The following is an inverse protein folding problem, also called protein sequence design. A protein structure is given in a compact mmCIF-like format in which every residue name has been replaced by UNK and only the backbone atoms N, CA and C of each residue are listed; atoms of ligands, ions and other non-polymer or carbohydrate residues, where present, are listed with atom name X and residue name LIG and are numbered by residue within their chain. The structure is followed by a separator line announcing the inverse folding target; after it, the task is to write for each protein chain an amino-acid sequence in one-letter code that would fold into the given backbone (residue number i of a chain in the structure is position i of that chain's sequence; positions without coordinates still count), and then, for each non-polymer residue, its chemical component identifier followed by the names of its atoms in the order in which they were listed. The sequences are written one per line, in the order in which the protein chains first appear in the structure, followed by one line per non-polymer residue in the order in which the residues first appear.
data_IF_511518859706
#
_entry.id   IF_511518859706
#
_cell.length_a   1.000
_cell.length_b   1.000
_cell.length_c   1.000
_cell.angle_alpha   90.00
_cell.angle_beta   90.00
_cell.angle_gamma   90.00
#
_symmetry.space_group_name_H-M   'P 1'
#
loop_
_entity.id
_entity.type
_entity.pdbx_description
1 polymer ?
#
# COMPACT_ATOMS: atom_id res chain seq x y z
N UNK A 1 8.92 -5.43 -8.26
CA UNK A 1 8.71 -4.32 -8.19
C UNK A 1 9.27 -3.48 -7.01
N UNK A 2 9.65 -2.56 -7.23
CA UNK A 2 10.56 -1.88 -5.73
C UNK A 2 10.35 0.15 -6.00
N UNK A 3 9.90 -0.06 -4.53
CA UNK A 3 9.44 2.15 -4.32
C UNK A 3 11.33 2.78 -5.04
N UNK A 4 11.52 3.47 -5.58
CA UNK A 4 12.47 4.34 -5.73
C UNK A 4 12.72 5.33 -4.95
N UNK A 5 10.95 6.19 -5.13
CA UNK A 5 10.89 7.44 -4.35
C UNK A 5 9.83 7.95 -3.73
N UNK A 6 9.66 8.63 -2.39
CA UNK A 6 8.22 8.97 -2.19
C UNK A 6 8.86 10.38 -1.69
N UNK A 7 7.60 11.24 -2.28
CA UNK A 7 7.02 12.43 -1.83
C UNK A 7 5.86 12.82 -1.09
N UNK A 8 6.23 13.49 -0.55
CA UNK A 8 5.12 14.18 0.43
C UNK A 8 4.76 15.49 0.41
N UNK A 9 3.69 16.23 -0.26
CA UNK A 9 3.29 17.68 -0.27
C UNK A 9 2.24 17.60 0.53
N UNK A 10 2.11 18.49 1.08
CA UNK A 10 0.65 19.25 1.63
C UNK A 10 0.01 18.26 2.97
N UNK A 11 0.51 19.02 4.26
CA UNK A 11 -0.16 18.21 5.43
C UNK A 11 1.10 18.00 6.23
N UNK A 12 2.41 18.13 5.90
CA UNK A 12 3.17 17.61 6.35
C UNK A 12 4.71 18.67 5.79
N UNK A 13 5.61 18.77 6.38
CA UNK A 13 6.84 19.33 5.36
C UNK A 13 7.19 18.64 4.14
N UNK A 14 7.21 19.43 3.38
CA UNK A 14 7.65 18.27 1.96
C UNK A 14 8.95 17.75 2.64
N UNK A 15 9.11 15.98 2.07
CA UNK A 15 9.61 15.27 2.23
C UNK A 15 10.33 14.81 1.13
N UNK A 16 11.49 14.31 0.73
CA UNK A 16 11.33 13.76 -0.39
C UNK A 16 12.83 12.42 -0.04
N UNK A 17 11.98 11.44 0.17
CA UNK A 17 12.77 10.24 0.08
C UNK A 17 13.22 9.35 -0.84
N UNK A 18 15.08 9.27 -0.91
CA UNK A 18 14.95 8.29 -2.07
C UNK A 18 15.67 6.74 -1.58
N UNK A 19 14.71 5.90 -2.23
CA UNK A 19 15.00 4.55 -1.68
C UNK A 19 16.28 3.88 -2.47
N UNK A 20 16.86 3.30 -1.50
CA UNK A 20 18.18 2.05 -2.19
C UNK A 20 17.40 0.43 -2.85
N UNK A 21 17.82 -0.12 -3.72
CA UNK A 21 17.22 -1.38 -4.13
C UNK A 21 17.90 -2.22 -2.97
N UNK A 22 17.06 -2.91 -2.10
CA UNK A 22 17.89 -3.67 -0.82
C UNK A 22 16.97 -3.09 0.39
N UNK A 23 17.63 -3.26 1.67
CA UNK A 23 17.30 -2.88 3.02
C UNK A 23 17.09 -1.40 3.15
N UNK A 24 16.28 -0.71 3.62
CA UNK A 24 15.64 0.27 3.75
C UNK A 24 15.80 0.45 5.36
N UNK A 25 16.68 1.40 5.95
CA UNK A 25 16.50 1.60 7.52
C UNK A 25 16.02 3.40 8.15
N UNK A 26 15.01 3.62 8.86
CA UNK A 26 14.09 4.32 8.95
C UNK A 26 15.05 4.81 10.60
N UNK A 27 15.41 5.41 10.57
CA UNK A 27 15.97 5.41 12.09
C UNK A 27 15.61 6.88 12.41
N UNK A 28 15.56 7.11 14.17
CA UNK A 28 15.35 8.54 14.76
C UNK A 28 16.45 8.86 15.68
N UNK A 29 17.11 9.47 15.42
CA UNK A 29 18.47 10.06 16.78
C UNK A 29 18.22 9.68 18.12
N UNK A 30 17.03 10.37 18.57
CA UNK A 30 16.84 11.12 20.02
C UNK A 30 15.61 10.56 20.61
N UNK A 31 14.13 9.71 19.95
CA UNK A 31 13.02 9.56 20.51
C UNK A 31 12.46 8.56 20.00
N UNK A 32 12.01 7.47 20.89
CA UNK A 32 10.80 6.84 20.13
C UNK A 32 9.63 7.03 19.74
N UNK A 33 9.07 8.30 19.67
CA UNK A 33 8.15 8.59 18.96
C UNK A 33 7.77 9.52 17.91
N UNK A 34 8.44 9.43 17.19
CA UNK A 34 9.51 10.54 15.95
C UNK A 34 8.63 9.88 14.83
N UNK A 35 7.28 9.38 14.41
CA UNK A 35 6.74 9.57 13.55
C UNK A 35 7.03 8.19 12.07
N UNK A 36 8.14 7.10 12.63
CA UNK A 36 8.14 6.26 11.79
C UNK A 36 7.82 5.17 11.35
N UNK A 37 5.91 4.77 12.24
CA UNK A 37 5.26 3.83 12.32
C UNK A 37 4.27 4.68 11.02
N UNK A 38 4.16 6.12 11.47
CA UNK A 38 3.53 7.13 10.50
C UNK A 38 4.02 7.50 9.20
N UNK A 39 5.28 7.43 9.01
CA UNK A 39 5.89 7.52 7.56
C UNK A 39 5.77 6.01 6.77
N UNK A 40 5.63 4.64 7.45
CA UNK A 40 5.35 3.59 6.70
C UNK A 40 3.88 3.07 6.65
N UNK A 41 2.92 4.04 7.38
CA UNK A 41 1.34 4.31 7.02
C UNK A 41 1.15 4.79 6.02
N UNK A 42 1.81 6.01 5.68
CA UNK A 42 2.00 6.84 4.83
C UNK A 42 2.34 6.35 3.28
N UNK A 43 3.34 5.33 3.32
CA UNK A 43 3.65 4.46 2.32
C UNK A 43 1.96 3.61 1.91
N UNK A 44 1.63 3.05 3.01
CA UNK A 44 0.66 2.31 2.56
C UNK A 44 -1.11 2.99 2.02
N UNK A 45 -1.17 4.19 2.81
CA UNK A 45 -2.08 5.21 2.20
C UNK A 45 -1.73 5.83 0.83
N UNK A 46 -0.56 6.00 0.15
CA UNK A 46 -0.07 6.61 -0.59
C UNK A 46 -0.75 5.33 -1.98
N UNK A 47 -0.65 3.92 -1.54
CA UNK A 47 -1.07 2.95 -2.34
C UNK A 47 -2.36 2.82 -2.24
N UNK A 48 -3.74 3.45 -1.90
CA UNK A 48 -4.79 3.26 -1.49
C UNK A 48 -5.15 2.64 -0.42
N UNK A 49 -4.60 2.36 0.57
CA UNK A 49 -4.82 1.62 1.80
C UNK A 49 -5.40 2.45 2.81
N UNK A 50 -6.73 1.76 3.16
CA UNK A 50 -6.64 2.45 4.69
C UNK A 50 -5.93 2.54 5.70
N UNK A 51 -5.79 3.12 6.53
CA UNK A 51 -4.95 3.11 7.27
C UNK A 51 -5.55 3.68 8.78
N UNK A 52 -4.99 3.38 9.68
CA UNK A 52 -5.27 3.91 10.92
C UNK A 52 -5.14 5.53 11.22
N UNK A 53 -6.23 5.96 11.84
CA UNK A 53 -5.81 7.09 12.09
C UNK A 53 -4.68 7.39 13.24
N UNK A 54 -4.18 8.82 12.77
CA UNK A 54 -2.87 8.80 13.64
C UNK A 54 -3.42 10.69 14.29
N UNK A 55 -3.49 10.46 15.48
CA UNK A 55 -3.61 12.11 15.86
C UNK A 55 -2.49 13.09 15.37
N UNK A 56 -3.31 14.09 15.42
CA UNK A 56 -3.04 15.50 14.87
C UNK A 56 -2.59 15.15 13.08
N UNK A 57 -2.98 14.16 12.78
CA UNK A 57 -2.70 14.00 11.23
C UNK A 57 -3.73 13.28 10.65
N UNK A 58 -4.08 14.59 9.60
CA UNK A 58 -5.40 13.70 8.25
C UNK A 58 -5.09 13.61 7.22
N UNK A 59 -5.01 12.23 7.21
CA UNK A 59 -4.31 11.49 5.55
C UNK A 59 -5.03 12.01 4.11
N UNK A 60 -6.35 12.61 4.93
CA UNK A 60 -7.55 13.49 3.38
C UNK A 60 -6.59 14.45 2.84
N UNK A 61 -5.86 15.37 3.54
CA UNK A 61 -5.27 16.62 2.91
C UNK A 61 -3.54 16.21 2.61
N UNK A 62 -3.03 15.09 2.92
CA UNK A 62 -1.94 14.69 2.33
C UNK A 62 -1.96 14.23 0.65
N UNK A 63 -1.06 14.96 -0.25
CA UNK A 63 -0.90 14.64 -1.55
C UNK A 63 0.01 13.84 -1.52
N UNK A 64 0.23 13.02 -2.42
CA UNK A 64 1.72 11.55 -2.03
C UNK A 64 1.85 11.37 -3.15
N UNK A 65 3.23 11.68 -3.26
CA UNK A 65 3.54 10.27 -4.83
C UNK A 65 4.73 9.46 -4.57
N UNK A 66 4.34 8.04 -5.11
CA UNK A 66 5.22 7.11 -4.89
C UNK A 66 5.65 7.20 -6.19
N UNK A 67 7.08 6.70 -6.47
CA UNK A 67 7.74 6.18 -7.77
C UNK A 67 8.00 4.65 -7.27
N UNK A 68 7.67 4.25 -8.61
CA UNK A 68 7.89 2.45 -8.35
C UNK A 68 8.64 2.12 -9.93
N UNK A 69 9.51 1.00 -9.71
CA UNK A 69 10.21 0.62 -10.92
C UNK A 69 10.13 -0.56 -10.78
N UNK A 70 9.49 -1.50 -12.48
CA UNK A 70 9.49 -2.72 -12.14
C UNK A 70 10.20 -3.10 -13.72
N UNK A 71 11.30 -3.84 -13.93
CA UNK A 71 11.31 -4.24 -15.02
C UNK A 71 11.96 -2.68 -15.74
N UNK A 72 11.84 -2.09 -16.87
CA UNK A 72 11.74 -1.25 -17.68
C UNK A 72 10.69 -0.09 -17.46
N UNK A 73 9.50 -0.54 -16.24
CA UNK A 73 8.51 0.45 -16.28
C UNK A 73 8.57 1.43 -15.47
N UNK A 74 8.59 2.46 -15.56
CA UNK A 74 8.39 3.50 -14.33
C UNK A 74 7.30 3.57 -14.06
N UNK A 75 6.56 3.74 -12.80
CA UNK A 75 5.19 4.10 -12.05
C UNK A 75 5.40 4.92 -11.46
N UNK A 76 4.13 6.16 -11.77
CA UNK A 76 4.09 7.42 -10.86
C UNK A 76 2.93 7.09 -10.56
N UNK A 77 2.91 6.98 -8.41
CA UNK A 77 1.60 6.67 -8.42
C UNK A 77 1.15 8.10 -7.51
N UNK A 78 0.37 9.10 -7.75
CA UNK A 78 -0.22 10.28 -7.29
C UNK A 78 -1.85 10.25 -6.27
N UNK A 79 -1.89 10.16 -4.79
CA UNK A 79 -2.49 10.25 -4.28
C UNK A 79 -3.19 11.70 -3.42
N UNK A 80 -4.39 12.04 -3.58
CA UNK A 80 -5.06 13.42 -3.96
C UNK A 80 -6.31 12.71 -3.23
N UNK A 81 -6.46 13.46 -1.68
CA UNK A 81 -7.64 12.76 -0.84
C UNK A 81 -8.13 11.04 -1.60
N UNK A 82 -9.35 11.06 -2.11
CA UNK A 82 -9.60 9.92 -2.92
C UNK A 82 -9.82 9.68 -4.35
N UNK A 83 -8.31 10.56 -5.20
CA UNK A 83 -7.96 10.38 -5.96
C UNK A 83 -6.71 9.72 -6.06
N UNK A 84 -6.59 8.47 -7.30
CA UNK A 84 -5.46 7.75 -7.27
C UNK A 84 -5.49 8.10 -8.39
N UNK A 85 -4.23 8.54 -9.16
CA UNK A 85 -3.54 8.47 -10.32
C UNK A 85 -2.18 7.80 -10.20
N UNK A 86 -2.40 7.24 -11.81
CA UNK A 86 -1.12 5.87 -12.41
C UNK A 86 -0.94 6.76 -13.44
N UNK A 87 0.51 6.69 -13.61
CA UNK A 87 1.25 7.13 -14.80
C UNK A 87 2.51 6.42 -14.96
N UNK A 88 2.56 5.66 -16.27
CA UNK A 88 3.52 5.05 -16.86
C UNK A 88 3.99 5.83 -17.89
N UNK A 89 5.76 6.19 -18.09
CA UNK A 89 6.38 7.56 -18.10
C UNK A 89 6.65 6.83 -19.55
N UNK A 90 7.23 5.50 -19.85
CA UNK A 90 7.49 4.79 -20.99
C UNK A 90 6.68 4.90 -21.82
N UNK A 91 5.41 4.52 -21.17
CA UNK A 91 4.09 4.28 -21.73
C UNK A 91 3.35 5.06 -22.73
N UNK A 92 3.76 6.71 -22.47
CA UNK A 92 2.19 8.02 -22.27
C UNK A 92 0.92 7.40 -21.89
N UNK A 93 1.26 6.52 -20.53
CA UNK A 93 0.22 5.93 -19.98
C UNK A 93 -0.62 6.90 -18.57
N UNK A 94 -1.69 7.11 -19.01
CA UNK A 94 -2.47 7.82 -17.53
C UNK A 94 -3.65 7.25 -17.46
N UNK A 95 -3.77 7.15 -15.84
CA UNK A 95 -5.37 6.08 -15.57
C UNK A 95 -5.55 6.65 -14.14
N UNK A 96 -7.06 6.78 -13.80
CA UNK A 96 -7.58 7.65 -12.39
C UNK A 96 -8.08 6.33 -11.97
N UNK A 97 -7.93 6.54 -10.69
CA UNK A 97 -9.03 5.09 -9.96
C UNK A 97 -9.59 6.04 -8.64
N UNK A 98 -11.03 6.20 -8.16
CA UNK A 98 -11.83 6.73 -7.65
C UNK A 98 -11.58 5.68 -6.23
N UNK A 99 -10.92 5.94 -5.04
CA UNK A 99 -11.16 5.44 -3.81
C UNK A 99 -12.55 5.55 -2.94
N UNK A 100 -12.69 4.34 -2.25
CA UNK A 100 -12.70 3.43 -1.83
C UNK A 100 -12.74 2.17 -3.07
N UNK A 101 -13.75 2.71 -4.56
CA UNK A 101 -14.72 2.19 -4.80
C UNK A 101 -13.75 1.34 -6.03
N UNK A 102 -12.48 1.74 -6.48
CA UNK A 102 -11.61 1.40 -7.71
C UNK A 102 -10.32 0.88 -6.95
N UNK A 103 -10.63 0.65 -5.76
CA UNK A 103 -9.02 0.35 -5.20
C UNK A 103 -8.78 -0.97 -5.98
N UNK A 104 -9.23 -2.09 -5.67
CA UNK A 104 -8.96 -3.51 -6.50
C UNK A 104 -8.99 -3.91 -7.59
N UNK A 105 -9.71 -2.21 -8.62
CA UNK A 105 -9.35 -2.06 -9.88
C UNK A 105 -7.68 -1.47 -10.37
N UNK A 106 -7.68 -0.27 -9.74
CA UNK A 106 -5.92 -0.09 -9.49
C UNK A 106 -4.57 -1.06 -9.03
N UNK A 107 -5.38 -2.24 -7.57
CA UNK A 107 -4.47 -3.12 -7.39
C UNK A 107 -4.12 -4.30 -8.83
N UNK A 108 -5.51 -4.39 -9.17
CA UNK A 108 -5.64 -5.06 -10.16
C UNK A 108 -4.53 -5.08 -11.26
N UNK A 109 -4.40 -3.87 -11.79
CA UNK A 109 -3.38 -3.13 -12.76
C UNK A 109 -2.37 -2.95 -12.31
N UNK A 110 -1.86 -2.51 -11.28
CA UNK A 110 -0.95 -2.38 -10.33
C UNK A 110 0.34 -3.78 -10.91
N UNK A 111 -0.15 -4.65 -10.17
CA UNK A 111 0.02 -6.02 -9.82
C UNK A 111 0.01 -7.05 -10.81
N UNK A 112 -0.68 -6.52 -12.07
CA UNK A 112 -0.64 -7.64 -13.58
C UNK A 112 -1.75 -8.72 -12.99
N UNK A 113 -2.70 -8.91 -11.69
CA UNK A 113 -3.29 -9.81 -11.19
C UNK A 113 -5.01 -9.29 -10.77
N UNK A 114 -5.95 -10.73 -11.49
CA UNK A 114 -6.66 -10.12 -11.19
C UNK A 114 -7.45 -11.11 -10.32
N UNK A 115 -6.73 -12.01 -9.57
CA UNK A 115 -7.73 -13.12 -8.47
C UNK A 115 -7.76 -11.97 -7.52
N UNK A 116 -8.85 -11.71 -7.13
CA UNK A 116 -9.22 -10.86 -5.85
C UNK A 116 -9.14 -11.49 -4.13
N UNK A 117 -8.86 -12.63 -4.32
CA UNK A 117 -8.27 -13.20 -3.14
C UNK A 117 -6.70 -12.97 -2.61
N UNK A 118 -6.29 -12.62 -3.79
CA UNK A 118 -4.75 -12.82 -3.74
C UNK A 118 -4.48 -11.18 -3.58
N UNK A 119 -5.37 -10.24 -4.45
CA UNK A 119 -4.80 -8.85 -4.08
C UNK A 119 -5.12 -8.26 -2.82
N UNK A 120 -6.64 -8.89 -1.89
CA UNK A 120 -7.08 -8.51 -1.07
C UNK A 120 -6.38 -8.94 -0.11
N UNK A 121 -5.15 -9.97 0.18
CA UNK A 121 -4.48 -10.13 0.71
C UNK A 121 -3.24 -9.58 0.54
N UNK A 122 -2.63 -9.03 -0.34
CA UNK A 122 -1.51 -8.44 -0.69
C UNK A 122 -0.47 -7.88 0.50
N UNK A 123 -1.22 -7.11 1.07
CA UNK A 123 -0.78 -6.29 2.00
C UNK A 123 -0.56 -7.04 3.43
N UNK A 124 -1.59 -8.03 3.88
CA UNK A 124 -1.18 -8.53 4.88
C UNK A 124 0.02 -9.40 4.85
N UNK A 125 0.40 -10.34 3.57
CA UNK A 125 1.44 -10.89 3.11
C UNK A 125 3.23 -9.98 3.55
N UNK A 126 3.14 -8.60 3.29
CA UNK A 126 3.88 -7.83 2.75
C UNK A 126 4.38 -7.15 4.72
N UNK A 127 3.17 -6.93 5.49
CA UNK A 127 3.17 -6.07 6.32
C UNK A 127 3.82 -7.01 7.88
N UNK A 128 4.39 -6.12 8.85
CA UNK A 128 4.64 -6.89 9.98
C UNK A 128 4.44 -5.48 10.91
N UNK A 129 3.08 -5.65 11.50
CA UNK A 129 3.28 -4.54 12.61
C UNK A 129 3.79 -4.74 13.90
N UNK A 130 3.90 -3.47 14.28
CA UNK A 130 5.14 -3.25 15.73
C UNK A 130 4.08 -3.82 17.24
N UNK A 131 3.18 -4.12 16.76
CA UNK A 131 2.58 -4.57 18.05
C UNK A 131 1.44 -5.99 17.92
N UNK A 132 1.08 -6.09 16.45
CA UNK A 132 0.43 -7.01 16.22
C UNK A 132 0.95 -8.03 15.56
N UNK A 133 2.75 -8.23 15.19
CA UNK A 133 3.52 -9.18 14.56
C UNK A 133 3.32 -9.13 12.95
N UNK A 134 2.84 -10.21 12.23
CA UNK A 134 2.87 -10.58 10.84
C UNK A 134 1.59 -10.43 10.72
N UNK A 135 0.83 -9.42 9.79
CA UNK A 135 -0.61 -9.42 9.98
C UNK A 135 -1.41 -10.17 8.88
N UNK A 136 -1.02 -11.21 8.41
CA UNK A 136 -1.44 -11.88 7.31
C UNK A 136 -2.00 -12.98 8.76
N UNK A 137 -1.01 -12.79 9.69
CA UNK A 137 -2.15 -14.39 10.68
C UNK A 137 -2.96 -13.80 11.77
N UNK A 138 -3.30 -12.41 11.83
CA UNK A 138 -4.00 -12.21 12.29
C UNK A 138 -5.39 -12.17 12.06
N UNK A 139 -6.44 -12.67 12.86
CA UNK A 139 -8.26 -12.55 12.44
C UNK A 139 -8.78 -11.68 12.33
N UNK A 140 -8.24 -10.49 13.12
CA UNK A 140 -8.95 -9.37 13.21
C UNK A 140 -8.63 -8.28 12.14
N UNK A 141 -9.38 -7.10 12.39
CA UNK A 141 -8.59 -5.73 11.74
C UNK A 141 -7.48 -5.23 11.86
N UNK A 142 -6.67 -5.68 11.01
CA UNK A 142 -5.28 -4.85 11.24
C UNK A 142 -4.58 -3.84 11.26
N UNK A 143 -4.72 -3.32 10.10
CA UNK A 143 -4.12 -2.03 9.21
C UNK A 143 -5.92 -1.19 8.97
N UNK A 144 -6.17 -0.22 10.20
CA UNK A 144 -7.11 0.62 8.99
C UNK A 144 -8.62 -0.22 9.78
N UNK A 145 -9.53 -0.11 8.34
CA UNK A 145 -10.49 -1.47 8.22
C UNK A 145 -10.40 -2.69 7.57
N UNK A 146 -8.82 -3.21 7.53
CA UNK A 146 -8.41 -4.16 6.24
C UNK A 146 -8.39 -5.31 7.34
N UNK A 147 -9.05 -6.36 6.47
CA UNK A 147 -8.72 -7.70 7.03
C UNK A 147 -7.92 -8.90 6.00
N UNK A 148 -7.26 -9.75 6.93
CA UNK A 148 -6.74 -10.74 5.95
C UNK A 148 -6.73 -12.00 6.62
N UNK A 149 -6.80 -12.90 5.40
CA UNK A 149 -7.03 -14.16 5.32
C UNK A 149 -5.77 -15.10 4.67
N UNK A 150 -5.19 -16.03 5.41
CA UNK A 150 -4.62 -16.85 4.61
C UNK A 150 -4.98 -17.76 3.82
N UNK A 151 -5.92 -18.48 4.65
CA UNK A 151 -6.93 -19.65 4.04
C UNK A 151 -7.28 -18.93 2.58
N UNK A 152 -7.94 -17.86 2.34
CA UNK A 152 -7.86 -16.97 1.07
C UNK A 152 -6.93 -16.44 0.30
N UNK A 153 -5.41 -16.12 0.19
CA UNK A 153 -4.84 -15.87 -0.31
C UNK A 153 -4.11 -17.43 -1.11
N UNK A 154 -4.07 -18.62 0.20
CA UNK A 154 -3.62 -20.23 -0.36
C UNK A 154 -4.15 -20.40 -1.51
N UNK A 155 -6.00 -20.22 -1.25
CA UNK A 155 -6.86 -20.55 -1.89
C UNK A 155 -6.72 -19.92 -3.47
N UNK A 156 -6.22 -18.66 -3.39
CA UNK A 156 -6.22 -17.95 -4.57
C UNK A 156 -5.09 -18.34 -5.29
N UNK A 157 -4.17 -18.44 -4.92
CA UNK A 157 -2.55 -19.05 -5.27
C UNK A 157 -2.90 -20.58 -5.82
N UNK A 158 -4.11 -21.28 -5.23
CA UNK A 158 -3.67 -22.73 -5.75
C UNK A 158 -4.94 -22.54 -6.91
N UNK A 159 -5.57 -21.08 -6.99
CA UNK A 159 -6.66 -21.76 -7.80
C UNK A 159 -8.16 -22.32 -7.81
N UNK A 160 -8.43 -22.67 -6.42
CA UNK A 160 -9.49 -23.51 -6.04
C UNK A 160 -10.33 -21.96 -5.08
N UNK A 161 -11.24 -23.00 -5.85
CA UNK A 161 -13.01 -22.32 -5.15
C UNK A 161 -13.13 -22.77 -3.62
N UNK A 162 -12.64 -21.75 -3.04
CA UNK A 162 -13.56 -22.14 -1.83
C UNK A 162 -14.81 -23.09 -0.81
N UNK A 163 -15.28 -22.74 -2.07
CA UNK A 163 -16.95 -22.44 -1.98
C UNK A 163 -17.22 -24.43 -2.38
N UNK A 164 -16.95 -24.76 -3.07
CA UNK A 164 -16.55 -26.21 -3.05
C UNK A 164 -16.33 -26.92 -2.24
N UNK A 165 -15.50 -26.60 -1.22
CA UNK A 165 -15.08 -27.38 -0.33
C UNK A 165 -16.02 -27.32 1.16
N UNK A 166 -16.65 -26.83 1.00
CA UNK A 166 -17.99 -26.57 2.31
C UNK A 166 -18.73 -26.90 2.06
N UNK A 167 -19.35 -27.58 0.81
CA UNK A 167 -20.60 -27.72 0.57
C UNK A 167 -20.67 -29.58 0.39
#
# INVERSE_FOLDING_TARGET
MIITRIELTEGFETSIDIMKKGFNLFTSENQNSIGKSTYCRLIFHSLGFSVPSTEGINFNKICSKIFLKERNKSFIITRENKLLSVEIKEENFKNNFKLPEEHFSFLSFLFECKNIRIIKNLLGLMYIDQEKGWTLLNRGKVIGNNRFSIDELVAGLKNIDCEELFN
#
